data_IF_165768000384
#
_entry.id   IF_165768000384
#
_cell.length_a   1.000
_cell.length_b   1.000
_cell.length_c   1.000
_cell.angle_alpha   90.00
_cell.angle_beta   90.00
_cell.angle_gamma   90.00
#
_symmetry.space_group_name_H-M   'P 1'
#
loop_
_entity.id
_entity.type
_entity.pdbx_description
1 polymer ?
#
# COMPACT_ATOMS: atom_id res chain seq x y z
N UNK A 1 54.15 -32.84 -21.00
CA UNK A 1 53.85 -31.57 -19.91
C UNK A 1 52.14 -31.51 -19.23
N UNK A 2 51.29 -32.61 -18.45
CA UNK A 2 50.41 -32.22 -18.09
C UNK A 2 50.20 -30.81 -17.08
N UNK A 3 49.25 -29.78 -17.33
CA UNK A 3 49.13 -28.54 -16.15
C UNK A 3 48.02 -29.09 -15.75
N UNK A 4 48.08 -29.45 -14.64
CA UNK A 4 46.89 -30.04 -13.11
C UNK A 4 46.31 -28.71 -12.77
N UNK A 5 44.98 -28.32 -13.26
CA UNK A 5 44.15 -27.41 -12.29
C UNK A 5 43.69 -27.38 -11.07
N UNK A 6 44.25 -26.89 -9.70
CA UNK A 6 43.89 -26.68 -8.79
C UNK A 6 42.16 -26.36 -8.28
N UNK A 7 40.93 -27.14 -7.93
CA UNK A 7 40.15 -26.86 -7.42
C UNK A 7 40.25 -26.03 -6.25
N UNK A 8 39.28 -24.90 -6.78
CA UNK A 8 39.20 -24.36 -5.81
C UNK A 8 37.87 -24.34 -4.89
N UNK A 9 37.94 -24.35 -3.73
CA UNK A 9 36.71 -24.59 -2.86
C UNK A 9 35.71 -23.72 -2.79
N UNK A 10 34.62 -23.35 -2.56
CA UNK A 10 33.95 -22.22 -2.26
C UNK A 10 33.97 -21.85 -0.83
N UNK A 11 34.53 -20.67 -0.67
CA UNK A 11 34.21 -19.70 0.25
C UNK A 11 32.97 -19.15 1.24
N UNK A 12 32.56 -20.15 1.54
CA UNK A 12 30.97 -19.63 2.70
C UNK A 12 31.39 -18.50 3.42
N UNK A 13 31.09 -17.35 2.60
CA UNK A 13 30.59 -16.52 4.51
C UNK A 13 29.92 -16.51 5.09
N UNK A 14 30.36 -16.43 6.73
CA UNK A 14 29.04 -16.70 7.98
C UNK A 14 28.67 -15.41 7.96
N UNK A 15 27.74 -15.44 7.39
CA UNK A 15 26.75 -13.76 7.17
C UNK A 15 26.43 -13.60 8.96
N UNK A 16 26.57 -12.26 9.13
CA UNK A 16 26.17 -11.73 10.83
C UNK A 16 25.00 -11.96 11.36
N UNK A 17 25.06 -13.03 12.60
CA UNK A 17 23.88 -12.65 13.19
C UNK A 17 24.06 -11.28 13.95
N UNK A 18 22.82 -10.17 13.52
CA UNK A 18 22.15 -9.29 14.25
C UNK A 18 21.48 -9.48 15.55
N UNK A 19 21.94 -9.34 16.77
CA UNK A 19 21.40 -9.68 18.24
C UNK A 19 19.92 -8.80 17.79
N UNK A 20 18.53 -9.14 18.11
CA UNK A 20 17.59 -8.99 18.10
C UNK A 20 17.40 -8.34 19.55
N UNK A 21 17.98 -6.82 19.81
CA UNK A 21 17.49 -6.08 21.12
C UNK A 21 16.08 -5.96 21.47
N UNK A 22 15.68 -6.94 22.69
CA UNK A 22 14.62 -7.19 22.92
C UNK A 22 14.44 -5.50 24.10
N UNK A 23 13.93 -4.29 23.45
CA UNK A 23 13.56 -3.47 24.47
C UNK A 23 11.85 -3.24 24.67
N UNK A 24 11.83 -3.65 25.89
CA UNK A 24 10.54 -3.48 26.78
C UNK A 24 9.52 -2.73 26.12
N UNK A 25 8.40 -2.67 25.53
CA UNK A 25 7.79 -1.16 25.20
C UNK A 25 6.82 -0.23 26.79
N UNK A 26 7.80 0.89 26.75
CA UNK A 26 7.20 2.30 27.66
C UNK A 26 5.79 2.12 27.87
N UNK A 27 5.41 1.52 28.78
CA UNK A 27 3.90 1.72 29.86
C UNK A 27 3.67 3.08 29.96
N UNK A 28 2.84 3.74 28.47
CA UNK A 28 2.17 4.94 28.83
C UNK A 28 1.31 4.44 29.39
N UNK A 29 0.55 4.57 30.66
CA UNK A 29 -0.91 4.41 31.67
C UNK A 29 -1.61 5.26 31.11
N UNK A 30 -2.66 5.91 30.24
CA UNK A 30 -3.63 6.09 30.06
C UNK A 30 -4.71 6.00 30.40
N UNK A 31 -4.52 6.02 32.29
CA UNK A 31 -5.21 5.76 33.03
C UNK A 31 -5.98 7.18 33.49
N UNK A 32 -6.69 7.87 32.77
CA UNK A 32 -7.13 9.50 32.83
C UNK A 32 -8.41 9.49 32.14
N UNK A 33 -9.59 9.40 33.26
CA UNK A 33 -11.21 10.09 32.98
C UNK A 33 -11.75 9.49 31.75
N UNK A 34 -12.45 7.93 32.32
CA UNK A 34 -13.59 8.07 31.77
C UNK A 34 -14.70 7.33 32.72
N UNK A 35 -14.93 8.06 34.06
CA UNK A 35 -15.68 8.57 34.35
C UNK A 35 -17.34 9.46 33.88
N UNK A 36 -17.64 9.16 32.93
CA UNK A 36 -18.66 9.51 32.17
C UNK A 36 -19.90 9.59 33.21
N UNK A 37 -19.94 10.19 34.41
CA UNK A 37 -21.10 10.16 35.06
C UNK A 37 -22.34 10.48 34.27
N UNK A 38 -23.10 9.55 33.72
CA UNK A 38 -24.68 9.26 33.60
C UNK A 38 -25.22 9.96 34.57
N UNK A 39 -25.04 11.39 34.89
CA UNK A 39 -26.32 12.29 34.92
C UNK A 39 -27.68 12.16 34.19
N UNK A 40 -28.15 10.71 34.47
CA UNK A 40 -29.64 11.02 34.05
C UNK A 40 -30.12 11.76 35.34
N UNK A 41 -30.23 12.77 35.31
CA UNK A 41 -31.21 13.92 36.19
C UNK A 41 -31.98 13.83 35.03
N UNK A 42 -33.12 13.24 35.88
CA UNK A 42 -34.38 13.19 35.52
C UNK A 42 -34.70 14.18 35.41
N UNK A 43 -35.07 15.52 34.51
CA UNK A 43 -35.69 17.02 34.85
C UNK A 43 -36.91 17.09 34.98
N UNK A 44 -37.91 16.10 34.59
CA UNK A 44 -39.04 15.76 34.94
C UNK A 44 -39.48 15.84 36.09
N UNK A 45 -38.43 15.55 37.42
CA UNK A 45 -39.02 15.38 38.81
C UNK A 45 -38.73 16.72 39.51
N UNK A 46 -38.01 17.74 39.08
CA UNK A 46 -37.54 19.01 40.05
C UNK A 46 -38.37 20.20 39.11
N UNK A 47 -39.22 20.21 37.88
CA UNK A 47 -39.97 20.96 37.85
C UNK A 47 -41.27 21.24 38.14
N UNK A 48 -42.03 19.73 38.92
CA UNK A 48 -43.39 19.84 39.32
C UNK A 48 -43.79 20.43 40.39
N UNK A 49 -42.24 20.93 41.52
CA UNK A 49 -43.20 21.30 42.92
C UNK A 49 -42.97 22.55 42.70
N UNK A 50 -43.09 23.53 41.68
CA UNK A 50 -43.06 24.86 42.38
C UNK A 50 -44.62 25.89 42.29
N UNK A 51 -45.51 24.99 41.73
CA UNK A 51 -46.78 25.09 40.48
C UNK A 51 -47.93 25.19 42.03
N UNK A 52 -47.94 24.25 43.05
CA UNK A 52 -49.33 24.14 43.93
C UNK A 52 -49.77 24.80 45.30
N UNK A 53 -48.94 25.95 45.71
CA UNK A 53 -48.72 26.46 46.59
C UNK A 53 -48.94 27.67 47.18
N UNK A 54 -49.66 28.73 46.15
CA UNK A 54 -49.66 29.72 46.22
C UNK A 54 -50.78 30.41 45.39
N UNK A 55 -51.61 31.14 46.64
CA UNK A 55 -52.60 32.02 46.77
C UNK A 55 -52.50 33.42 45.90
N UNK A 56 -53.24 33.61 45.07
CA UNK A 56 -53.50 35.45 44.58
C UNK A 56 -51.99 36.03 45.04
N UNK A 57 -50.43 35.67 44.74
CA UNK A 57 -49.60 37.02 44.69
C UNK A 57 -48.81 36.73 43.28
N UNK A 58 -48.92 38.17 42.92
CA UNK A 58 -48.16 38.61 41.52
C UNK A 58 -47.75 37.74 40.25
N UNK A 59 -48.60 38.01 39.45
CA UNK A 59 -48.35 37.36 37.94
C UNK A 59 -46.74 38.22 37.02
N UNK A 60 -46.48 39.32 37.99
CA UNK A 60 -45.36 39.95 37.37
C UNK A 60 -44.34 38.86 37.88
N UNK A 61 -43.93 38.14 39.10
CA UNK A 61 -42.89 37.77 39.43
C UNK A 61 -43.03 35.94 38.47
N UNK A 62 -43.84 35.47 38.49
CA UNK A 62 -44.18 34.19 37.61
C UNK A 62 -43.53 34.30 36.17
N UNK A 63 -43.96 35.54 35.50
CA UNK A 63 -43.45 36.01 34.33
C UNK A 63 -41.84 36.03 34.61
N UNK A 64 -41.13 36.87 35.52
CA UNK A 64 -39.60 37.01 35.81
C UNK A 64 -38.72 35.96 35.97
N UNK A 65 -39.26 34.57 36.67
CA UNK A 65 -38.92 33.69 36.67
C UNK A 65 -39.15 32.67 35.39
N UNK A 66 -40.43 32.70 34.65
CA UNK A 66 -40.40 31.86 33.71
C UNK A 66 -39.13 32.41 32.68
N UNK A 67 -38.69 33.82 32.37
CA UNK A 67 -38.30 34.14 31.55
C UNK A 67 -36.39 34.14 31.97
N UNK A 68 -36.56 33.87 33.38
CA UNK A 68 -35.02 33.56 33.82
C UNK A 68 -34.55 31.68 33.56
N UNK A 69 -35.97 31.19 33.38
CA UNK A 69 -35.36 29.72 33.01
C UNK A 69 -35.14 29.67 31.50
N UNK A 70 -35.95 30.49 30.96
CA UNK A 70 -35.77 30.29 29.43
C UNK A 70 -34.49 30.55 29.02
N UNK A 71 -34.00 31.28 29.79
CA UNK A 71 -32.61 32.09 29.23
C UNK A 71 -31.19 31.23 29.45
N UNK A 72 -31.76 30.56 30.61
CA UNK A 72 -30.72 29.53 31.19
C UNK A 72 -30.41 28.49 30.42
N UNK A 73 -31.82 28.19 29.88
CA UNK A 73 -32.51 26.77 28.91
C UNK A 73 -31.50 27.02 27.26
N UNK A 74 -31.67 28.22 27.26
CA UNK A 74 -31.28 28.91 25.92
C UNK A 74 -29.77 28.83 25.62
N UNK A 75 -28.79 29.17 27.30
CA UNK A 75 -27.71 29.12 27.47
C UNK A 75 -27.31 27.50 27.44
N UNK A 76 -27.52 26.91 28.22
CA UNK A 76 -27.26 25.34 28.05
C UNK A 76 -27.32 24.44 26.86
N UNK A 77 -28.32 24.96 26.06
CA UNK A 77 -28.48 24.44 24.56
C UNK A 77 -27.42 25.44 23.66
N UNK A 78 -27.53 26.26 23.78
CA UNK A 78 -25.91 27.22 22.81
C UNK A 78 -24.58 26.27 23.27
N UNK A 79 -24.66 26.20 24.77
CA UNK A 79 -22.73 25.48 25.47
C UNK A 79 -22.95 24.21 24.07
N UNK A 80 -24.10 23.11 25.03
CA UNK A 80 -24.20 22.01 23.98
C UNK A 80 -23.79 22.07 22.61
N UNK A 81 -24.55 23.01 21.35
CA UNK A 81 -24.79 22.85 20.38
C UNK A 81 -23.12 23.37 20.09
N UNK A 82 -22.46 24.26 20.93
CA UNK A 82 -21.21 24.86 20.95
C UNK A 82 -20.21 23.50 20.46
N UNK A 83 -20.75 22.76 21.73
CA UNK A 83 -19.80 21.22 22.08
C UNK A 83 -19.88 20.38 20.76
N UNK A 84 -20.62 20.10 20.19
CA UNK A 84 -21.17 19.01 19.38
C UNK A 84 -20.44 20.06 17.70
N UNK A 85 -20.52 21.18 17.74
CA UNK A 85 -19.85 21.79 16.70
C UNK A 85 -18.50 21.58 16.83
N UNK A 86 -17.76 21.88 18.13
CA UNK A 86 -16.24 21.77 17.61
C UNK A 86 -16.04 19.88 17.59
N UNK A 87 -16.65 18.85 18.18
CA UNK A 87 -16.39 17.66 17.71
C UNK A 87 -16.10 17.26 16.47
N UNK A 88 -17.39 17.88 16.03
CA UNK A 88 -17.75 17.50 14.53
C UNK A 88 -16.50 18.12 13.81
N UNK A 89 -16.44 18.84 13.62
CA UNK A 89 -15.20 19.84 13.13
C UNK A 89 -13.97 19.03 13.37
N UNK A 90 -13.74 18.33 14.55
CA UNK A 90 -12.28 17.37 15.01
C UNK A 90 -12.47 16.54 13.97
N UNK A 91 -13.87 15.44 13.78
CA UNK A 91 -14.06 14.62 13.36
C UNK A 91 -13.71 14.65 11.73
N UNK A 92 -13.97 15.94 11.33
CA UNK A 92 -13.94 15.92 10.19
C UNK A 92 -12.68 16.66 9.56
N UNK A 93 -12.23 17.27 10.29
CA UNK A 93 -10.68 17.26 10.12
C UNK A 93 -9.66 16.07 10.22
N UNK A 94 -10.12 15.29 10.83
CA UNK A 94 -9.31 14.15 11.13
C UNK A 94 -9.75 13.25 9.68
N UNK A 95 -11.06 12.87 9.30
CA UNK A 95 -11.56 12.15 8.12
C UNK A 95 -10.62 12.88 6.84
N UNK A 96 -11.07 14.25 6.94
CA UNK A 96 -10.07 15.06 5.38
C UNK A 96 -8.52 14.33 5.53
N UNK A 97 -7.99 14.90 6.85
CA UNK A 97 -6.38 14.25 6.78
C UNK A 97 -6.26 12.84 6.58
N UNK A 98 -7.42 11.55 6.78
CA UNK A 98 -6.75 10.59 6.30
C UNK A 98 -7.29 10.23 5.08
N UNK A 99 -8.16 11.13 4.28
CA UNK A 99 -8.51 11.40 3.05
C UNK A 99 -7.16 11.75 2.10
N UNK A 100 -6.63 12.51 2.59
CA UNK A 100 -5.67 13.50 1.44
C UNK A 100 -4.21 12.71 1.75
N UNK A 101 -4.02 11.38 2.93
CA UNK A 101 -3.14 10.32 2.87
C UNK A 101 -3.28 9.42 1.67
N UNK A 102 -4.50 8.59 2.16
CA UNK A 102 -4.98 7.52 1.36
C UNK A 102 -4.75 8.24 -0.10
N UNK A 103 -5.29 9.25 -0.87
CA UNK A 103 -4.98 9.40 -1.53
C UNK A 103 -4.13 9.64 -2.43
N UNK A 104 -3.18 10.40 -1.46
CA UNK A 104 -1.08 10.58 -2.02
C UNK A 104 -0.81 8.84 -2.29
N UNK A 105 -0.94 7.90 -1.39
CA UNK A 105 -0.57 6.24 -1.35
C UNK A 105 -1.42 5.91 -2.52
N UNK A 106 -2.90 5.78 -2.63
CA UNK A 106 -3.91 5.20 -3.83
C UNK A 106 -2.67 5.49 -5.08
N UNK A 107 -2.38 6.67 -5.40
CA UNK A 107 -1.63 7.38 -5.90
C UNK A 107 -0.61 6.26 -6.87
N UNK A 108 0.47 6.40 -5.60
CA UNK A 108 1.71 6.02 -5.60
C UNK A 108 0.90 4.39 -6.23
N UNK A 109 0.67 3.46 -5.13
CA UNK A 109 0.28 1.98 -5.52
C UNK A 109 -0.32 1.70 -7.39
N UNK A 110 -1.40 2.43 -7.56
CA UNK A 110 -1.52 2.94 -9.26
C UNK A 110 -0.76 2.65 -9.98
N UNK A 111 0.04 3.53 -10.03
CA UNK A 111 1.34 3.92 -10.32
C UNK A 111 2.52 2.59 -10.77
N UNK A 112 2.73 2.48 -9.93
CA UNK A 112 3.39 0.84 -9.78
C UNK A 112 2.72 -0.38 -10.27
N UNK A 113 1.25 -0.26 -10.25
CA UNK A 113 0.61 -1.46 -10.59
C UNK A 113 0.30 -1.26 -12.02
N UNK A 114 0.46 0.20 -12.52
CA UNK A 114 0.15 0.11 -13.84
C UNK A 114 1.55 0.27 -14.50
N UNK A 115 2.55 0.74 -14.49
CA UNK A 115 3.80 0.51 -15.09
C UNK A 115 4.27 -1.34 -14.74
N UNK A 116 4.36 -1.76 -13.62
CA UNK A 116 4.71 -2.90 -13.58
C UNK A 116 3.81 -4.02 -14.67
N UNK A 117 2.58 -3.57 -14.35
CA UNK A 117 1.50 -4.53 -15.39
C UNK A 117 2.35 -4.30 -16.73
N UNK A 118 2.19 -2.63 -17.13
CA UNK A 118 2.92 -2.86 -18.72
C UNK A 118 4.26 -3.65 -19.01
N UNK A 119 5.36 -3.53 -18.02
CA UNK A 119 6.43 -4.34 -18.06
C UNK A 119 5.92 -5.34 -18.01
N UNK A 120 5.27 -6.18 -17.73
CA UNK A 120 5.12 -7.56 -17.14
C UNK A 120 4.47 -8.37 -19.07
N UNK A 121 3.60 -7.41 -19.42
CA UNK A 121 2.62 -7.87 -20.34
C UNK A 121 3.77 -7.64 -21.50
N UNK A 122 5.10 -6.80 -21.64
CA UNK A 122 5.70 -6.24 -22.60
C UNK A 122 6.93 -7.79 -22.52
N UNK A 123 7.29 -8.04 -21.72
CA UNK A 123 7.61 -9.74 -21.31
C UNK A 123 7.12 -11.14 -21.44
N UNK A 124 5.52 -10.59 -21.13
CA UNK A 124 4.81 -11.68 -21.69
C UNK A 124 4.43 -11.91 -23.21
N UNK A 125 4.72 -10.86 -24.13
CA UNK A 125 4.21 -10.87 -25.51
C UNK A 125 5.66 -11.48 -26.05
N UNK A 126 6.66 -11.29 -25.47
CA UNK A 126 7.88 -11.68 -26.22
C UNK A 126 8.07 -13.27 -25.53
N UNK A 127 7.23 -13.75 -24.48
CA UNK A 127 7.35 -15.10 -24.52
C UNK A 127 6.40 -15.61 -24.74
N UNK A 128 5.45 -15.53 -25.30
CA UNK A 128 3.63 -16.49 -25.65
C UNK A 128 3.65 -16.99 -26.91
N UNK A 129 3.91 -16.10 -27.90
CA UNK A 129 3.78 -16.91 -29.33
C UNK A 129 5.18 -16.64 -30.55
N UNK A 130 5.99 -15.79 -30.16
CA UNK A 130 6.96 -15.85 -31.55
C UNK A 130 8.35 -17.41 -31.29
N UNK A 131 8.08 -17.66 -30.50
CA UNK A 131 8.93 -19.08 -30.47
C UNK A 131 7.92 -20.51 -30.36
N UNK A 132 6.77 -20.38 -29.75
CA UNK A 132 6.29 -21.96 -30.37
C UNK A 132 6.03 -22.39 -31.82
N UNK A 133 6.10 -21.56 -32.43
CA UNK A 133 6.21 -21.87 -33.88
C UNK A 133 7.76 -22.81 -33.94
N UNK A 134 8.64 -22.55 -33.81
CA UNK A 134 9.98 -22.76 -33.54
C UNK A 134 10.77 -24.36 -33.33
N UNK A 135 9.38 -24.96 -33.08
CA UNK A 135 9.48 -26.41 -32.61
C UNK A 135 9.10 -27.70 -33.54
N UNK A 136 10.63 -27.56 -33.65
CA UNK A 136 11.11 -29.18 -34.73
C UNK A 136 11.05 -28.60 -36.15
N UNK A 137 10.23 -28.54 -37.13
CA UNK A 137 10.32 -28.74 -38.26
C UNK A 137 10.70 -26.93 -38.98
N UNK A 138 10.73 -26.47 -38.54
CA UNK A 138 10.77 -24.52 -38.85
C UNK A 138 12.14 -24.13 -39.21
N UNK A 139 13.40 -25.18 -39.13
CA UNK A 139 14.78 -24.75 -39.01
C UNK A 139 15.14 -24.67 -40.76
N UNK A 140 14.50 -24.66 -41.52
CA UNK A 140 14.68 -24.53 -42.59
C UNK A 140 13.87 -23.42 -43.67
N UNK A 141 12.76 -22.54 -43.01
CA UNK A 141 12.23 -21.20 -43.33
C UNK A 141 12.80 -20.20 -42.53
N UNK A 142 13.14 -18.99 -43.84
CA UNK A 142 13.18 -17.71 -43.06
C UNK A 142 12.71 -17.34 -42.16
N UNK A 143 12.61 -17.93 -40.93
CA UNK A 143 12.80 -17.13 -39.62
C UNK A 143 13.44 -15.80 -40.20
N UNK A 144 12.44 -14.84 -38.90
CA UNK A 144 12.35 -13.49 -38.69
C UNK A 144 13.70 -13.28 -38.33
N UNK A 145 14.92 -12.91 -38.85
CA UNK A 145 16.43 -12.84 -37.63
C UNK A 145 15.88 -12.47 -36.30
N UNK A 146 16.55 -12.90 -35.32
CA UNK A 146 16.28 -12.73 -34.07
C UNK A 146 17.10 -11.16 -33.75
N UNK A 147 17.86 -10.86 -34.77
CA UNK A 147 18.50 -9.76 -34.66
C UNK A 147 17.12 -8.36 -34.66
N UNK A 148 16.29 -9.09 -35.65
CA UNK A 148 15.41 -7.69 -35.78
C UNK A 148 13.95 -7.63 -34.74
N UNK A 149 13.96 -8.79 -33.75
CA UNK A 149 13.41 -8.93 -32.52
C UNK A 149 14.10 -8.22 -31.25
N UNK A 150 15.55 -7.88 -31.26
CA UNK A 150 16.24 -7.26 -29.91
C UNK A 150 17.15 -5.97 -31.23
N UNK A 151 16.20 -5.22 -31.69
CA UNK A 151 16.88 -4.02 -32.43
C UNK A 151 16.91 -3.10 -30.90
N UNK A 152 17.77 -1.76 -31.35
CA UNK A 152 17.70 -0.63 -30.61
C UNK A 152 16.30 -0.63 -30.12
N UNK A 153 15.06 -0.18 -30.56
CA UNK A 153 14.12 0.06 -29.99
C UNK A 153 13.36 -0.87 -29.40
N UNK A 154 13.77 -2.11 -29.26
CA UNK A 154 13.20 -2.81 -28.14
C UNK A 154 13.37 -2.44 -26.65
N UNK A 155 15.20 -2.32 -26.69
CA UNK A 155 15.97 -1.84 -25.61
C UNK A 155 15.60 -0.76 -25.06
N UNK A 156 15.28 0.39 -26.16
CA UNK A 156 14.97 1.76 -25.60
C UNK A 156 13.41 1.76 -24.78
N UNK A 157 12.37 0.58 -25.37
CA UNK A 157 11.04 0.66 -24.79
C UNK A 157 10.99 -0.50 -23.57
N UNK A 158 12.41 -0.99 -23.63
CA UNK A 158 12.49 -1.54 -22.47
C UNK A 158 13.14 -1.06 -20.79
N UNK A 159 14.16 -0.26 -21.51
CA UNK A 159 15.00 0.99 -20.94
C UNK A 159 13.44 1.80 -19.77
N UNK A 160 12.62 2.35 -21.15
CA UNK A 160 11.78 3.18 -20.65
C UNK A 160 10.52 2.18 -19.56
N UNK A 161 10.65 1.32 -19.53
CA UNK A 161 9.26 0.44 -18.86
C UNK A 161 10.17 0.14 -17.72
N UNK A 162 10.97 0.12 -17.70
CA UNK A 162 12.23 -0.47 -16.34
C UNK A 162 12.30 0.71 -15.53
N UNK A 163 12.69 2.11 -16.31
CA UNK A 163 12.93 3.34 -15.06
C UNK A 163 11.70 3.48 -15.18
N UNK A 164 9.98 3.43 -15.72
CA UNK A 164 9.07 3.94 -15.09
C UNK A 164 8.25 2.77 -14.11
N UNK A 165 9.02 1.25 -13.73
CA UNK A 165 9.17 0.65 -12.72
C UNK A 165 9.77 1.08 -11.27
N UNK A 166 10.84 1.60 -11.67
CA UNK A 166 11.93 2.06 -10.55
C UNK A 166 11.14 3.43 -10.18
N UNK A 167 10.77 4.34 -11.00
CA UNK A 167 10.76 5.72 -10.21
C UNK A 167 8.93 5.37 -9.74
N UNK A 168 7.90 4.68 -10.03
CA UNK A 168 7.07 4.16 -9.33
C UNK A 168 7.27 3.57 -7.88
N UNK A 169 8.45 2.87 -7.76
CA UNK A 169 8.33 2.15 -6.39
C UNK A 169 9.18 2.90 -5.60
N UNK A 170 9.96 4.08 -6.33
CA UNK A 170 10.39 5.38 -5.26
C UNK A 170 9.68 5.97 -4.61
N UNK A 171 8.39 6.10 -5.16
CA UNK A 171 7.32 6.71 -4.69
C UNK A 171 6.28 5.90 -3.60
N UNK A 172 6.00 4.42 -3.84
CA UNK A 172 6.05 3.54 -2.84
C UNK A 172 6.40 3.48 -1.68
N UNK A 173 7.57 3.62 -1.90
CA UNK A 173 8.86 3.84 -0.68
C UNK A 173 8.54 4.85 0.38
N UNK A 174 8.33 6.00 -0.33
CA UNK A 174 8.28 7.30 0.41
C UNK A 174 6.81 7.17 1.23
N UNK A 175 5.87 7.33 0.27
CA UNK A 175 4.56 7.05 0.96
C UNK A 175 3.95 5.82 1.80
N UNK A 176 4.12 5.13 1.66
CA UNK A 176 3.42 3.35 1.97
C UNK A 176 4.07 3.04 3.47
N UNK A 177 3.47 1.96 4.24
CA UNK A 177 3.49 1.56 5.05
C UNK A 177 4.88 0.71 4.50
N UNK A 178 5.73 -0.11 5.87
CA UNK A 178 7.08 -0.56 5.54
C UNK A 178 6.55 -2.23 5.08
N UNK A 179 5.50 -2.78 5.42
CA UNK A 179 4.92 -3.63 4.59
C UNK A 179 4.96 -4.06 3.27
N UNK A 180 3.66 -2.80 2.80
CA UNK A 180 3.81 -2.64 1.31
C UNK A 180 5.15 -2.01 0.45
N UNK A 181 5.70 -1.51 1.07
CA UNK A 181 6.97 -0.99 0.52
C UNK A 181 7.97 -2.05 0.41
N UNK A 182 8.18 -3.07 1.46
CA UNK A 182 8.78 -4.27 1.14
C UNK A 182 8.08 -5.32 -0.23
N UNK A 183 6.83 -5.71 -0.66
CA UNK A 183 6.61 -6.48 -1.39
C UNK A 183 6.64 -5.83 -3.04
N UNK A 184 6.76 -3.75 -2.74
CA UNK A 184 7.20 -3.35 -4.10
C UNK A 184 8.68 -3.68 -3.66
N UNK A 185 9.56 -3.68 -3.39
CA UNK A 185 10.62 -4.42 -3.36
C UNK A 185 10.85 -5.43 -3.77
N UNK A 186 10.24 -6.21 -3.12
CA UNK A 186 10.29 -7.58 -4.20
C UNK A 186 10.31 -8.03 -5.30
N UNK A 187 8.78 -7.08 -6.02
CA UNK A 187 8.88 -6.87 -7.34
C UNK A 187 9.32 -6.26 -7.98
N UNK A 188 9.90 -4.97 -7.57
CA UNK A 188 10.94 -4.10 -8.28
C UNK A 188 12.16 -5.30 -8.44
N UNK A 189 12.65 -6.00 -7.57
CA UNK A 189 13.91 -6.84 -7.48
C UNK A 189 13.66 -8.21 -8.78
N UNK A 190 12.92 -8.22 -8.85
CA UNK A 190 12.24 -9.43 -9.96
C UNK A 190 12.03 -8.79 -11.13
N UNK A 191 10.94 -7.61 -11.31
CA UNK A 191 11.11 -7.01 -12.60
C UNK A 191 12.76 -6.99 -13.27
N UNK A 192 13.59 -5.96 -12.69
CA UNK A 192 14.91 -5.37 -12.97
C UNK A 192 15.76 -7.21 -13.35
N UNK A 193 15.40 -7.98 -12.63
CA UNK A 193 16.58 -9.59 -12.85
C UNK A 193 15.64 -10.59 -14.13
N UNK A 194 14.26 -9.76 -13.98
CA UNK A 194 13.79 -9.63 -15.67
C UNK A 194 13.99 -9.19 -16.99
N UNK A 195 14.41 -8.16 -16.51
CA UNK A 195 14.82 -6.89 -17.75
C UNK A 195 16.32 -7.95 -18.08
N UNK A 196 16.84 -8.17 -17.04
CA UNK A 196 18.49 -8.38 -17.18
C UNK A 196 18.26 -9.69 -18.11
N UNK A 197 18.02 -10.66 -17.46
CA UNK A 197 17.62 -12.05 -17.93
C UNK A 197 17.43 -11.53 -19.66
N UNK A 198 16.32 -11.01 -20.08
CA UNK A 198 15.70 -10.40 -21.45
C UNK A 198 17.58 -9.96 -22.19
N UNK A 199 17.86 -9.16 -21.39
CA UNK A 199 19.25 -8.45 -22.64
C UNK A 199 20.31 -9.52 -22.31
N UNK A 200 20.60 -10.40 -21.30
CA UNK A 200 21.92 -11.76 -21.59
C UNK A 200 21.47 -12.35 -22.62
N UNK A 201 20.18 -12.66 -22.56
CA UNK A 201 19.28 -13.49 -23.22
C UNK A 201 20.18 -13.33 -25.14
N UNK A 202 19.18 -11.86 -25.26
CA UNK A 202 19.12 -11.23 -26.60
C UNK A 202 20.84 -11.48 -27.07
N UNK A 203 21.95 -10.83 -26.18
CA UNK A 203 23.72 -11.22 -26.63
C UNK A 203 24.16 -12.33 -26.62
N UNK A 204 23.32 -13.43 -25.65
CA UNK A 204 23.95 -14.68 -26.19
C UNK A 204 23.40 -15.50 -27.78
N UNK A 205 21.73 -14.80 -27.68
CA UNK A 205 20.90 -15.00 -29.46
C UNK A 205 22.16 -14.60 -30.46
N UNK A 206 22.52 -13.47 -30.19
CA UNK A 206 23.35 -12.60 -31.44
C UNK A 206 24.75 -13.30 -31.56
N UNK A 207 25.58 -13.84 -30.23
CA UNK A 207 26.69 -14.41 -30.55
C UNK A 207 26.50 -15.54 -30.35
N UNK A 208 25.36 -16.43 -30.38
CA UNK A 208 25.71 -17.96 -30.83
C UNK A 208 24.08 -18.39 -31.29
N UNK A 209 23.48 -18.05 -32.71
CA UNK A 209 22.27 -18.09 -33.44
C UNK A 209 21.58 -19.76 -32.89
N UNK A 210 22.64 -20.43 -32.87
CA UNK A 210 22.73 -22.21 -33.11
C UNK A 210 22.09 -22.56 -31.42
N UNK A 211 22.30 -21.51 -30.66
CA UNK A 211 22.34 -21.94 -29.18
C UNK A 211 20.51 -22.81 -28.73
N UNK A 212 20.31 -23.40 -27.45
CA UNK A 212 19.26 -23.54 -27.28
C UNK A 212 18.13 -22.75 -26.95
N UNK A 213 17.07 -22.18 -27.93
CA UNK A 213 16.81 -21.08 -27.99
C UNK A 213 15.45 -21.21 -26.79
N UNK A 214 15.32 -23.05 -26.66
CA UNK A 214 14.06 -23.23 -25.31
C UNK A 214 14.69 -22.85 -24.25
N UNK A 215 15.97 -23.15 -23.91
CA UNK A 215 16.45 -22.63 -22.71
C UNK A 215 16.39 -21.20 -22.53
N UNK A 216 16.99 -20.38 -23.31
CA UNK A 216 16.93 -18.75 -23.28
C UNK A 216 15.13 -18.50 -22.88
N UNK A 217 14.39 -19.26 -23.88
CA UNK A 217 12.70 -18.95 -23.33
C UNK A 217 12.16 -19.11 -22.10
N UNK A 218 13.01 -20.33 -21.74
CA UNK A 218 12.47 -21.01 -20.35
C UNK A 218 13.13 -19.93 -18.96
N UNK A 219 14.51 -19.93 -19.42
CA UNK A 219 14.55 -18.34 -18.24
C UNK A 219 13.87 -17.30 -18.31
N UNK A 220 13.55 -16.70 -19.78
CA UNK A 220 12.67 -15.27 -19.86
C UNK A 220 11.33 -15.34 -19.32
N UNK A 221 10.76 -17.04 -19.51
CA UNK A 221 9.15 -16.85 -19.17
C UNK A 221 9.38 -17.31 -17.49
N UNK A 222 10.56 -17.73 -16.84
CA UNK A 222 10.79 -17.88 -15.06
C UNK A 222 10.57 -16.77 -14.53
N UNK A 223 11.64 -15.55 -15.06
CA UNK A 223 11.65 -14.12 -14.93
C UNK A 223 10.66 -13.59 -14.65
N UNK A 224 10.14 -13.55 -15.93
CA UNK A 224 8.32 -12.83 -15.82
C UNK A 224 7.24 -13.11 -15.39
N UNK A 225 7.51 -14.44 -14.66
CA UNK A 225 6.33 -15.57 -13.97
C UNK A 225 6.76 -14.60 -12.36
N UNK A 226 7.83 -14.68 -12.11
CA UNK A 226 7.99 -14.22 -10.96
C UNK A 226 8.11 -12.82 -10.54
N UNK A 227 8.32 -11.67 -11.40
CA UNK A 227 7.78 -10.08 -11.43
C UNK A 227 6.11 -10.77 -11.46
N UNK A 228 5.60 -11.54 -12.06
CA UNK A 228 4.29 -11.27 -12.26
C UNK A 228 3.27 -11.62 -10.64
N UNK A 229 4.35 -12.71 -9.73
CA UNK A 229 3.27 -13.04 -9.05
C UNK A 229 4.19 -11.83 -7.10
N UNK A 230 5.14 -11.71 -7.64
CA UNK A 230 5.27 -10.35 -6.92
C UNK A 230 4.48 -9.27 -7.12
N UNK A 231 3.93 -9.07 -8.05
CA UNK A 231 3.32 -7.78 -8.45
C UNK A 231 1.71 -8.08 -8.05
N UNK A 232 1.40 -9.34 -8.05
CA UNK A 232 0.24 -9.69 -7.59
C UNK A 232 0.23 -9.64 -6.17
N UNK A 233 1.54 -10.02 -5.34
CA UNK A 233 1.27 -10.21 -3.88
C UNK A 233 1.71 -8.76 -3.52
N UNK A 234 2.43 -7.85 -4.26
CA UNK A 234 2.05 -5.96 -4.00
C UNK A 234 0.86 -5.94 -4.47
N UNK A 235 0.07 -6.23 -5.32
CA UNK A 235 -1.47 -5.84 -5.50
C UNK A 235 -2.16 -6.09 -4.29
N UNK A 236 -2.26 -7.02 -3.83
CA UNK A 236 -3.31 -7.71 -2.52
C UNK A 236 -2.70 -6.83 -1.34
N UNK A 237 -1.55 -6.84 -1.17
CA UNK A 237 -0.81 -6.04 -0.13
C UNK A 237 -0.70 -4.33 -0.06
N UNK A 238 -1.15 -3.97 -1.33
CA UNK A 238 -1.52 -3.07 -1.33
C UNK A 238 -3.17 -2.35 -1.22
N UNK A 239 -4.10 -3.13 -1.85
CA UNK A 239 -5.65 -3.38 -1.83
C UNK A 239 -5.99 -3.41 -0.45
N UNK A 240 -5.33 -4.66 0.50
CA UNK A 240 -5.34 -5.01 2.36
C UNK A 240 -5.54 -3.27 2.59
N UNK A 241 -4.27 -3.01 2.57
CA UNK A 241 -3.81 -1.49 3.05
C UNK A 241 -4.57 -0.38 2.99
N UNK A 242 -5.27 -0.25 1.77
CA UNK A 242 -6.29 0.43 1.43
C UNK A 242 -7.71 0.43 1.85
N UNK A 243 -8.05 -0.93 2.04
CA UNK A 243 -9.27 -1.52 2.68
C UNK A 243 -9.46 -1.27 4.06
N UNK A 244 -8.08 -1.53 4.71
CA UNK A 244 -8.51 -1.13 5.99
C UNK A 244 -8.13 0.22 6.80
N UNK A 245 -8.99 1.09 6.76
CA UNK A 245 -9.08 2.02 7.10
C UNK A 245 -8.11 2.29 8.33
N UNK A 246 -7.26 1.51 8.52
CA UNK A 246 -6.55 1.70 9.81
C UNK A 246 -7.66 1.49 11.01
N UNK A 247 -8.14 0.68 10.63
CA UNK A 247 -9.41 -0.25 11.70
C UNK A 247 -9.45 -1.35 12.47
N UNK A 248 -8.32 -2.47 11.44
CA UNK A 248 -8.11 -3.98 11.80
C UNK A 248 -7.56 -3.47 13.38
N UNK A 249 -8.30 -3.67 13.80
CA UNK A 249 -7.85 -4.40 15.53
C UNK A 249 -6.72 -4.22 16.05
N UNK A 250 -6.38 -3.59 16.84
CA UNK A 250 -5.16 -4.10 18.09
C UNK A 250 -5.77 -5.98 17.97
N UNK A 251 -4.36 -6.47 17.98
CA UNK A 251 -4.76 -7.93 18.77
C UNK A 251 -5.61 -7.42 20.28
N UNK A 252 -7.39 -8.23 19.97
CA UNK A 252 -7.39 -8.28 21.05
C UNK A 252 -6.68 -9.07 22.70
N UNK A 253 -6.21 -8.00 23.22
CA UNK A 253 -5.22 -9.23 24.27
C UNK A 253 -6.63 -9.43 25.43
#
# INVERSE_FOLDING_TARGET
MSYGMPSQKPHVQPWMMMGIGNDPPAHIDFRGRRSALLCNVSISDAVLYVVVGSRVMDAGLAAVTGAAVGSLATIGASLAAGWFQREGALIASRAEHRRERNGVREGAYRDLITSGGKLVKFLDDLAIPRFSDYSGELLTRPTIPLATVFDDDFYEELAVLENAVTSAFVEVSLVGPKTVAKCGEEFEASARQACMLTGWVSITLMENPTGNADDVLRQIRSGTNDAKNHLAVFTESARDFLDDDGLRKLPSR
#
